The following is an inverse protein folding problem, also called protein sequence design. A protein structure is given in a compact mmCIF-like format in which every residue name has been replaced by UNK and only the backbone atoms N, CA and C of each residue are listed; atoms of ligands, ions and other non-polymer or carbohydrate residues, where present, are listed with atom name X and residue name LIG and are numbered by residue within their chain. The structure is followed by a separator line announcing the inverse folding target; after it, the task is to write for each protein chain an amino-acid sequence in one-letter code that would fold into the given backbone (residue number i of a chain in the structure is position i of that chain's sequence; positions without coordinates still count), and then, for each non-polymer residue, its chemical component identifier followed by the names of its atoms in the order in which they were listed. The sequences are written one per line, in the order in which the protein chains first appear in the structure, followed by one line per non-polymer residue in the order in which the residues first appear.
data_IF_459371697400
#
_entry.id   IF_459371697400
#
_cell.length_a   1.000
_cell.length_b   1.000
_cell.length_c   1.000
_cell.angle_alpha   90.00
_cell.angle_beta   90.00
_cell.angle_gamma   90.00
#
_symmetry.space_group_name_H-M   'P 1'
#
loop_
_entity.id
_entity.type
_entity.pdbx_description
1 polymer ?
#
# COMPACT_ATOMS: atom_id res chain seq x y z
N UNK A 1 2.89 20.67 2.53
CA UNK A 1 2.53 19.70 1.28
C UNK A 1 2.13 18.20 1.53
N UNK A 2 1.36 17.44 0.95
CA UNK A 2 1.48 15.89 0.71
C UNK A 2 2.05 14.96 1.41
N UNK A 3 3.45 15.10 0.45
CA UNK A 3 4.64 14.62 0.67
C UNK A 3 5.04 14.33 2.28
N UNK A 4 4.85 15.98 2.98
CA UNK A 4 5.24 15.78 3.91
C UNK A 4 4.56 15.13 5.47
N UNK A 5 3.39 15.08 4.83
CA UNK A 5 2.68 14.32 5.88
C UNK A 5 2.77 12.52 5.52
N UNK A 6 3.28 12.14 4.19
CA UNK A 6 3.88 10.67 4.48
C UNK A 6 4.86 10.47 5.59
N UNK A 7 5.82 11.45 5.28
CA UNK A 7 6.90 11.48 5.97
C UNK A 7 6.81 11.26 7.24
N UNK A 8 6.21 12.26 7.97
CA UNK A 8 5.63 12.28 9.21
C UNK A 8 4.70 10.95 9.96
N UNK A 9 3.62 10.55 9.05
CA UNK A 9 3.24 9.54 9.38
C UNK A 9 3.91 7.97 9.28
N UNK A 10 5.23 8.01 8.58
CA UNK A 10 5.51 7.21 8.44
C UNK A 10 7.15 7.11 9.77
N UNK A 11 7.28 8.32 10.01
CA UNK A 11 7.68 8.61 11.58
C UNK A 11 7.43 8.17 12.61
N UNK A 12 5.75 8.70 13.26
CA UNK A 12 5.01 7.81 14.07
C UNK A 12 4.13 6.82 13.74
N UNK A 13 4.71 6.26 12.72
CA UNK A 13 4.45 4.43 12.91
C UNK A 13 5.54 3.46 12.88
N UNK A 14 6.73 4.12 13.12
CA UNK A 14 8.03 3.32 13.54
C UNK A 14 7.73 2.64 14.53
N UNK A 15 8.72 1.39 15.18
CA UNK A 15 8.84 1.19 16.40
C UNK A 15 9.76 2.20 17.24
N UNK A 16 11.24 2.29 16.47
CA UNK A 16 11.55 4.16 16.89
C UNK A 16 10.87 5.11 17.21
N UNK A 17 9.83 5.21 16.79
CA UNK A 17 9.20 6.59 16.96
C UNK A 17 7.96 5.88 18.86
N UNK A 18 7.70 4.87 18.94
CA UNK A 18 6.94 4.21 19.73
C UNK A 18 7.69 3.85 21.08
N UNK A 19 8.87 3.27 21.03
CA UNK A 19 9.98 3.52 21.98
C UNK A 19 10.65 4.84 22.64
N UNK A 20 10.53 5.92 21.73
CA UNK A 20 11.32 7.40 22.38
C UNK A 20 9.96 7.48 22.89
N UNK A 21 8.60 7.56 22.27
CA UNK A 21 7.75 7.97 23.01
C UNK A 21 7.07 7.08 24.76
N UNK A 22 7.67 5.58 24.63
CA UNK A 22 7.30 5.35 25.92
C UNK A 22 8.35 5.59 26.78
N UNK A 23 9.94 5.83 26.57
CA UNK A 23 11.01 6.49 27.57
C UNK A 23 10.13 8.13 27.77
N UNK A 24 9.29 8.66 27.50
CA UNK A 24 8.73 10.01 27.82
C UNK A 24 9.38 11.50 26.95
N UNK A 25 9.59 10.86 25.76
CA UNK A 25 10.53 12.08 24.98
C UNK A 25 9.26 12.73 24.36
N UNK A 26 9.13 14.52 24.60
CA UNK A 26 8.45 15.16 23.43
C UNK A 26 8.86 15.12 22.02
N UNK A 27 7.38 15.34 21.24
CA UNK A 27 7.54 15.62 19.87
C UNK A 27 8.52 16.02 19.04
N UNK A 28 9.34 16.92 19.93
CA UNK A 28 10.09 18.09 19.08
C UNK A 28 11.63 17.37 19.40
N UNK A 29 11.68 16.40 20.44
CA UNK A 29 13.07 15.90 20.99
C UNK A 29 12.92 14.90 19.88
N UNK A 30 12.09 14.26 19.60
CA UNK A 30 11.69 12.57 18.78
C UNK A 30 11.98 13.10 17.74
N UNK A 31 11.30 14.47 16.76
CA UNK A 31 11.93 14.68 15.78
C UNK A 31 13.78 15.26 15.47
N UNK A 32 14.05 15.86 16.32
CA UNK A 32 15.52 15.89 16.52
C UNK A 32 16.32 14.24 16.47
N UNK A 33 16.06 13.40 17.04
CA UNK A 33 16.40 12.09 17.27
C UNK A 33 16.28 11.70 15.75
N UNK A 34 15.45 11.83 15.24
CA UNK A 34 15.40 11.19 13.73
C UNK A 34 15.87 11.74 12.51
N UNK A 35 17.00 12.86 13.00
CA UNK A 35 17.59 13.44 12.06
C UNK A 35 19.12 13.76 12.66
N UNK A 36 19.48 12.47 13.41
CA UNK A 36 20.92 12.28 14.16
C UNK A 36 21.30 11.16 13.20
N UNK A 37 22.37 11.32 12.34
CA UNK A 37 22.43 9.47 11.72
C UNK A 37 23.06 8.97 12.89
N UNK A 38 22.46 7.47 12.31
CA UNK A 38 22.48 6.25 13.30
C UNK A 38 23.18 5.72 12.20
N UNK A 39 23.99 3.79 12.74
CA UNK A 39 24.40 3.05 12.22
C UNK A 39 23.45 1.93 11.87
N UNK A 40 23.05 1.78 10.31
CA UNK A 40 21.68 0.64 10.13
C UNK A 40 22.14 0.28 9.00
N UNK A 41 21.55 -1.53 8.78
CA UNK A 41 21.33 -2.11 7.97
C UNK A 41 20.56 -1.82 6.71
N UNK A 42 20.32 -1.29 5.19
CA UNK A 42 19.57 -1.24 4.40
C UNK A 42 19.04 -2.13 3.06
N UNK A 43 17.96 -2.50 2.61
CA UNK A 43 18.11 -3.42 1.47
C UNK A 43 18.52 -2.37 0.61
N UNK A 44 19.59 -3.34 -0.42
CA UNK A 44 19.93 -3.05 -1.82
C UNK A 44 19.57 -3.79 -2.73
N UNK A 45 19.44 -3.80 -4.08
CA UNK A 45 19.43 -4.50 -4.89
C UNK A 45 20.37 -5.46 -5.22
N UNK A 46 21.66 -4.73 -4.85
CA UNK A 46 23.04 -5.56 -5.15
C UNK A 46 23.14 -6.18 -3.72
N UNK A 47 22.47 -5.80 -2.58
CA UNK A 47 22.47 -7.12 -1.22
C UNK A 47 22.26 -5.93 0.36
N UNK A 48 22.45 -6.21 1.06
CA UNK A 48 22.13 -5.36 2.28
C UNK A 48 23.63 -4.71 2.60
N UNK A 49 23.81 -3.64 2.68
CA UNK A 49 24.77 -2.56 2.79
C UNK A 49 24.54 -1.88 4.53
N UNK A 50 25.52 -1.99 5.54
CA UNK A 50 25.79 -1.32 6.53
C UNK A 50 26.04 0.19 6.30
N UNK A 51 25.29 1.35 6.66
CA UNK A 51 25.27 2.73 6.31
C UNK A 51 25.09 3.83 7.13
N UNK A 52 25.12 4.82 7.21
CA UNK A 52 25.28 6.05 8.40
C UNK A 52 24.33 6.58 8.35
N UNK A 53 23.41 6.83 7.97
CA UNK A 53 22.00 7.56 7.49
C UNK A 53 21.05 8.34 8.44
N UNK A 54 20.44 9.05 8.30
CA UNK A 54 19.48 9.51 9.38
C UNK A 54 17.94 8.40 9.37
N UNK A 55 17.13 8.37 10.75
CA UNK A 55 16.43 7.79 10.44
C UNK A 55 15.17 7.99 9.74
N UNK A 56 15.04 9.27 9.16
CA UNK A 56 14.39 10.23 8.10
C UNK A 56 14.66 9.86 6.81
N UNK A 57 15.62 9.90 6.65
CA UNK A 57 16.27 9.46 5.60
C UNK A 57 15.63 8.27 4.90
N UNK A 58 15.74 6.85 6.20
CA UNK A 58 15.85 5.92 5.85
C UNK A 58 14.43 5.03 5.57
N UNK A 59 13.72 6.22 6.39
CA UNK A 59 12.30 6.28 5.73
C UNK A 59 11.81 6.68 4.30
N UNK A 60 12.44 7.65 4.14
CA UNK A 60 12.66 8.36 2.48
C UNK A 60 12.66 7.28 1.65
N UNK A 61 14.00 6.69 2.06
CA UNK A 61 14.51 5.63 0.67
C UNK A 61 13.60 4.15 0.62
N UNK A 62 13.00 3.99 2.26
CA UNK A 62 12.23 2.47 2.14
C UNK A 62 11.01 3.11 1.52
N UNK A 63 10.11 4.05 1.08
CA UNK A 63 9.31 4.49 0.80
C UNK A 63 9.20 4.55 -0.91
N UNK A 64 10.37 5.23 -1.61
CA UNK A 64 10.87 4.93 -2.71
C UNK A 64 11.03 3.55 -3.47
N UNK A 65 11.43 2.60 -2.74
CA UNK A 65 11.35 1.20 -3.07
C UNK A 65 9.71 0.43 -3.56
N UNK A 66 10.11 0.02 -4.96
CA UNK A 66 8.49 -0.54 -5.34
C UNK A 66 8.60 -1.67 -4.62
N UNK A 67 7.57 -2.19 -4.11
CA UNK A 67 6.98 -3.29 -3.63
C UNK A 67 5.98 -3.85 -4.34
N UNK A 68 6.57 -5.30 -4.63
CA UNK A 68 5.37 -6.48 -5.48
C UNK A 68 5.25 -7.54 -4.40
N UNK A 69 4.45 -7.96 -5.06
CA UNK A 69 4.19 -9.64 -4.21
C UNK A 69 3.26 -10.47 -5.09
N UNK A 70 3.37 -11.82 -5.39
CA UNK A 70 2.51 -12.70 -5.79
C UNK A 70 2.21 -13.93 -4.43
N UNK A 71 0.52 -14.46 -5.54
CA UNK A 71 -0.11 -15.60 -4.84
C UNK A 71 -0.29 -16.52 -5.55
N UNK A 72 -0.45 -17.95 -5.39
CA UNK A 72 -1.04 -19.17 -6.88
C UNK A 72 -1.65 -19.81 -5.54
N UNK A 73 -3.00 -20.33 -5.66
CA UNK A 73 -3.64 -21.15 -5.39
C UNK A 73 -4.42 -21.61 -6.46
N UNK A 74 -4.96 -23.34 -5.46
CA UNK A 74 -5.68 -23.81 -6.15
C UNK A 74 -7.41 -23.25 -6.22
N UNK A 75 -8.25 -23.17 -7.40
CA UNK A 75 -9.24 -22.68 -7.59
C UNK A 75 -10.37 -23.21 -6.23
N UNK A 76 -10.24 -24.55 -6.92
CA UNK A 76 -11.47 -25.11 -6.10
C UNK A 76 -11.67 -25.53 -5.16
N UNK A 77 -10.55 -25.98 -4.46
CA UNK A 77 -10.34 -26.12 -2.93
C UNK A 77 -9.72 -24.73 -2.04
N UNK A 78 -9.09 -24.00 -2.95
CA UNK A 78 -8.66 -22.92 -1.81
C UNK A 78 -6.98 -23.20 -1.55
N UNK A 79 -6.38 -24.12 -1.81
CA UNK A 79 -5.44 -24.74 -1.52
C UNK A 79 -4.04 -23.57 -1.75
N UNK A 80 -3.37 -23.02 -1.15
CA UNK A 80 -1.80 -22.23 -1.74
C UNK A 80 -0.72 -23.08 -2.08
N UNK A 81 -0.38 -22.58 -3.04
CA UNK A 81 0.53 -23.27 -3.95
C UNK A 81 1.97 -22.01 -3.75
N UNK A 82 1.99 -21.23 -3.77
CA UNK A 82 2.53 -20.33 -3.66
C UNK A 82 2.43 -19.06 -2.84
N UNK A 83 2.95 -18.47 -2.17
CA UNK A 83 2.70 -17.24 -1.42
C UNK A 83 4.13 -16.03 -1.08
N UNK A 84 4.21 -15.09 -1.48
CA UNK A 84 5.11 -14.36 -1.75
C UNK A 84 4.82 -13.05 -1.46
N UNK A 85 4.85 -12.52 0.35
CA UNK A 85 4.45 -10.97 0.50
C UNK A 85 4.92 -9.94 0.07
N UNK A 86 6.47 -10.36 -0.41
CA UNK A 86 6.77 -8.73 -0.40
C UNK A 86 7.76 -9.20 -1.07
N UNK A 87 9.04 -8.39 -1.70
CA UNK A 87 10.56 -8.37 -2.31
C UNK A 87 11.45 -8.93 -1.87
N UNK A 88 11.87 -8.44 -0.05
CA UNK A 88 12.49 -9.28 0.99
C UNK A 88 12.19 -9.23 2.14
N UNK A 89 12.14 -10.52 2.76
CA UNK A 89 11.52 -10.71 4.24
C UNK A 89 12.38 -10.09 5.65
N UNK A 90 13.49 -9.84 5.23
CA UNK A 90 14.15 -9.93 6.36
C UNK A 90 13.97 -8.47 6.25
N UNK A 91 13.78 -7.63 5.50
CA UNK A 91 13.95 -5.90 5.55
C UNK A 91 12.41 -5.51 5.50
N UNK A 92 12.04 -6.31 4.79
CA UNK A 92 10.09 -5.93 4.78
C UNK A 92 8.99 -7.23 5.30
N UNK A 93 8.60 -7.03 6.55
CA UNK A 93 7.65 -7.82 7.20
C UNK A 93 6.34 -7.52 6.91
N UNK A 94 6.20 -6.51 5.98
CA UNK A 94 4.83 -6.11 5.81
C UNK A 94 4.29 -7.25 4.60
N UNK A 95 3.47 -8.22 5.04
CA UNK A 95 2.51 -8.31 3.79
C UNK A 95 1.52 -8.11 3.03
N UNK A 96 2.17 -7.62 1.73
CA UNK A 96 1.27 -7.33 0.76
C UNK A 96 0.00 -8.08 0.03
N UNK A 97 0.26 -9.37 0.22
CA UNK A 97 -0.97 -10.50 -0.29
C UNK A 97 -1.93 -10.26 0.96
N UNK A 98 -1.80 -9.98 2.00
CA UNK A 98 -2.74 -10.36 2.94
C UNK A 98 -3.53 -9.01 3.20
N UNK A 99 -2.54 -7.47 3.64
CA UNK A 99 -2.90 -6.53 4.29
C UNK A 99 -3.06 -5.48 3.09
N UNK A 100 -2.68 -5.63 1.88
CA UNK A 100 -2.27 -4.61 0.90
C UNK A 100 -3.38 -4.49 0.04
N UNK A 101 -4.39 -3.54 0.47
CA UNK A 101 -4.95 -2.81 0.18
C UNK A 101 -5.09 -2.09 -1.05
N UNK A 102 -5.35 -2.36 -2.18
CA UNK A 102 -5.36 -1.37 -3.93
C UNK A 102 -6.46 -1.20 -4.62
N UNK A 103 -6.91 -0.12 -5.28
CA UNK A 103 -7.27 -0.19 -6.57
C UNK A 103 -7.20 -1.12 -7.07
N UNK A 104 -8.11 -1.74 -7.97
CA UNK A 104 -7.89 -3.14 -8.48
C UNK A 104 -7.95 -2.74 -10.53
N UNK A 105 -8.49 -1.77 -10.62
CA UNK A 105 -8.79 -1.04 -12.06
C UNK A 105 -9.76 -2.39 -13.11
N UNK A 106 -8.75 -2.24 -14.09
CA UNK A 106 -9.21 -3.30 -15.25
C UNK A 106 -9.34 -4.40 -14.47
N UNK A 107 -8.93 -5.15 -13.50
CA UNK A 107 -9.14 -6.41 -13.03
C UNK A 107 -10.29 -6.80 -12.48
N UNK A 108 -10.85 -6.12 -12.09
CA UNK A 108 -12.71 -6.55 -11.86
C UNK A 108 -13.45 -6.44 -12.55
N UNK A 109 -13.11 -6.11 -14.50
CA UNK A 109 -13.56 -6.11 -15.22
C UNK A 109 -14.13 -7.73 -15.76
N UNK A 110 -13.64 -8.75 -15.68
CA UNK A 110 -14.48 -9.95 -15.80
C UNK A 110 -15.32 -10.40 -14.77
N UNK A 111 -15.46 -9.68 -13.64
CA UNK A 111 -16.72 -9.76 -12.36
C UNK A 111 -17.95 -8.53 -13.33
N UNK A 112 -17.87 -8.12 -13.30
CA UNK A 112 -18.79 -6.77 -14.72
C UNK A 112 -19.48 -7.81 -15.31
N UNK A 113 -18.60 -8.50 -16.48
CA UNK A 113 -18.94 -9.25 -17.16
C UNK A 113 -19.50 -10.56 -17.09
N UNK A 114 -19.67 -11.09 -15.78
CA UNK A 114 -19.66 -12.11 -15.60
C UNK A 114 -21.57 -11.95 -14.73
N UNK A 115 -21.35 -10.97 -14.33
CA UNK A 115 -23.05 -10.34 -14.09
C UNK A 115 -23.68 -10.31 -15.30
N UNK A 116 -23.32 -9.48 -16.19
CA UNK A 116 -23.86 -9.49 -17.79
C UNK A 116 -24.19 -10.90 -18.26
N UNK A 117 -23.40 -11.43 -18.20
CA UNK A 117 -23.74 -13.07 -18.88
C UNK A 117 -24.75 -13.56 -18.02
N UNK A 118 -25.05 -13.82 -16.74
CA UNK A 118 -26.00 -13.96 -15.60
C UNK A 118 -27.25 -12.92 -15.48
N UNK A 119 -27.41 -12.07 -16.69
CA UNK A 119 -28.51 -11.29 -17.09
C UNK A 119 -28.84 -11.68 -18.39
N UNK A 120 -28.57 -12.70 -18.57
CA UNK A 120 -28.76 -13.09 -20.55
C UNK A 120 -28.19 -12.56 -22.04
N UNK A 121 -27.24 -11.60 -21.35
CA UNK A 121 -26.37 -11.03 -22.41
C UNK A 121 -25.42 -12.26 -22.63
N UNK A 122 -25.47 -12.27 -24.17
CA UNK A 122 -24.73 -13.52 -24.88
C UNK A 122 -22.97 -12.83 -24.73
N UNK A 123 -22.29 -13.47 -25.09
CA UNK A 123 -20.34 -13.42 -24.99
C UNK A 123 -20.32 -12.52 -26.44
N UNK A 124 -20.86 -13.12 -27.32
CA UNK A 124 -21.40 -12.10 -28.84
C UNK A 124 -21.74 -11.24 -28.18
N UNK A 125 -22.70 -10.18 -27.44
CA UNK A 125 -23.53 -9.24 -27.54
C UNK A 125 -22.57 -8.11 -27.78
N UNK A 126 -22.62 -7.16 -28.95
CA UNK A 126 -21.79 -6.01 -29.25
C UNK A 126 -22.43 -4.87 -28.50
N UNK A 127 -21.31 -4.77 -27.57
CA UNK A 127 -21.30 -3.15 -26.85
C UNK A 127 -20.99 -2.21 -28.11
N UNK A 128 -21.55 -0.82 -27.75
CA UNK A 128 -20.83 0.57 -28.27
C UNK A 128 -19.56 0.54 -27.88
N UNK A 129 -18.74 0.99 -28.94
CA UNK A 129 -17.15 1.82 -28.22
C UNK A 129 -17.24 3.40 -28.81
N UNK A 130 -17.97 3.98 -27.99
CA UNK A 130 -17.86 5.57 -28.43
C UNK A 130 -18.03 6.20 -27.31
N UNK A 131 -17.53 7.78 -27.80
CA UNK A 131 -17.20 8.68 -26.11
C UNK A 131 -18.65 8.62 -25.41
N UNK A 132 -18.84 8.40 -24.20
CA UNK A 132 -20.08 8.56 -23.36
C UNK A 132 -19.58 9.90 -22.29
N UNK A 133 -20.75 10.75 -21.88
CA UNK A 133 -20.63 11.56 -21.19
C UNK A 133 -21.74 11.39 -20.15
N UNK A 134 -21.03 10.98 -18.70
CA UNK A 134 -21.78 10.66 -17.42
C UNK A 134 -22.00 11.92 -16.87
N UNK A 135 -23.44 12.34 -16.42
CA UNK A 135 -23.34 13.27 -15.58
C UNK A 135 -22.54 13.16 -14.62
N UNK A 136 -22.24 14.50 -13.86
CA UNK A 136 -21.57 14.03 -12.53
C UNK A 136 -22.76 14.19 -11.49
N UNK A 137 -22.77 13.28 -10.70
CA UNK A 137 -23.53 12.76 -9.38
C UNK A 137 -23.13 13.80 -8.15
N UNK A 138 -23.92 14.68 -7.78
CA UNK A 138 -23.26 15.74 -6.55
C UNK A 138 -23.50 15.00 -5.38
N UNK A 139 -22.95 14.20 -4.64
CA UNK A 139 -23.27 13.67 -3.91
C UNK A 139 -22.89 14.32 -2.93
N UNK A 140 -23.70 15.71 -2.12
CA UNK A 140 -23.83 16.48 -0.98
C UNK A 140 -25.05 16.47 -0.40
N UNK A 141 -25.74 15.46 -0.03
CA UNK A 141 -26.90 15.63 0.87
C UNK A 141 -27.00 14.17 1.90
N UNK A 142 -25.44 14.60 2.46
CA UNK A 142 -26.29 13.64 3.97
C UNK A 142 -25.65 14.30 5.14
N UNK A 143 -26.73 15.01 5.55
CA UNK A 143 -27.26 15.77 6.61
C UNK A 143 -28.04 16.77 6.81
N UNK A 144 -29.20 16.43 6.74
CA UNK A 144 -30.43 17.19 7.97
C UNK A 144 -31.74 16.35 8.67
N UNK A 145 -32.00 16.87 9.84
CA UNK A 145 -32.67 15.67 10.51
C UNK A 145 -34.02 15.27 9.88
N UNK A 146 -34.69 14.32 10.47
CA UNK A 146 -35.22 13.96 12.17
C UNK A 146 -35.16 12.82 12.48
#
# INVERSE_FOLDING_TARGET
GNNAKLLTTGMRRSDRYRELKNSGLSEEEIKKEFNKKVSMNIFTWQGAVDTMMTPMDSIKYNKLMLRNSMMAMEPLTGHIKAWVGGINFEHYKYDQVKMGVRQVGSTAKPFTYAVAIDNDYSPCFTVPNHMQTYRRLDTARYGSGR
#
